data_IF_174950565935
#
_entry.id   IF_174950565935
#
_cell.length_a   1.000
_cell.length_b   1.000
_cell.length_c   1.000
_cell.angle_alpha   90.00
_cell.angle_beta   90.00
_cell.angle_gamma   90.00
#
_symmetry.space_group_name_H-M   'P 1'
#
loop_
_entity.id
_entity.type
_entity.pdbx_description
1 polymer ?
#
# COMPACT_ATOMS: atom_id res chain seq x y z
N UNK A 1 -10.32 -21.11 -63.12
CA UNK A 1 -10.18 -20.46 -62.06
C UNK A 1 -11.18 -19.41 -61.82
N UNK A 2 -12.50 -19.25 -61.02
CA UNK A 2 -12.04 -19.63 -59.75
C UNK A 2 -13.29 -18.17 -59.03
N UNK A 3 -14.41 -18.05 -59.22
CA UNK A 3 -15.22 -17.20 -58.86
C UNK A 3 -15.77 -17.03 -57.42
N UNK A 4 -15.46 -16.04 -56.66
CA UNK A 4 -16.44 -16.34 -55.45
C UNK A 4 -16.38 -14.26 -54.75
N UNK A 5 -17.29 -13.29 -55.55
CA UNK A 5 -18.65 -13.48 -54.59
C UNK A 5 -18.54 -12.54 -53.20
N UNK A 6 -18.78 -11.39 -52.93
CA UNK A 6 -19.33 -10.89 -51.76
C UNK A 6 -20.12 -11.14 -50.46
N UNK A 7 -19.29 -11.51 -49.52
CA UNK A 7 -20.00 -11.67 -48.32
C UNK A 7 -20.96 -10.24 -47.78
N UNK A 8 -21.82 -9.31 -47.85
CA UNK A 8 -22.80 -9.35 -46.80
C UNK A 8 -22.29 -9.05 -45.89
N UNK A 9 -22.47 -7.42 -45.38
CA UNK A 9 -22.74 -6.75 -44.31
C UNK A 9 -24.14 -7.35 -43.59
N UNK A 10 -24.03 -7.74 -42.47
CA UNK A 10 -25.14 -7.97 -41.59
C UNK A 10 -25.98 -6.47 -41.68
N UNK A 11 -27.01 -6.07 -42.21
CA UNK A 11 -27.57 -4.83 -41.38
C UNK A 11 -28.36 -5.31 -40.16
N UNK A 12 -28.16 -3.78 -39.70
CA UNK A 12 -28.83 -3.71 -37.88
C UNK A 12 -28.25 -4.38 -36.96
N UNK A 13 -27.36 -3.29 -36.09
CA UNK A 13 -27.14 -3.12 -34.83
C UNK A 13 -26.74 -1.71 -34.80
N UNK A 14 -28.02 -1.18 -33.93
CA UNK A 14 -27.79 0.82 -34.17
C UNK A 14 -27.17 1.34 -33.66
N UNK A 15 -26.27 2.20 -34.23
CA UNK A 15 -25.19 2.56 -33.72
C UNK A 15 -25.22 3.99 -32.83
N UNK A 16 -25.92 3.89 -31.97
CA UNK A 16 -26.74 4.85 -30.93
C UNK A 16 -26.60 4.23 -29.72
N UNK A 17 -26.98 2.99 -29.74
CA UNK A 17 -26.97 2.17 -28.38
C UNK A 17 -25.72 1.16 -27.67
N UNK A 18 -24.65 1.81 -28.83
CA UNK A 18 -23.00 1.10 -28.56
C UNK A 18 -22.44 2.14 -27.86
N UNK A 19 -22.38 3.79 -28.07
CA UNK A 19 -22.13 4.84 -27.48
C UNK A 19 -22.37 4.83 -26.10
N UNK A 20 -23.58 4.77 -25.52
CA UNK A 20 -24.20 4.55 -23.90
C UNK A 20 -23.54 3.31 -23.61
N UNK A 21 -23.51 2.25 -24.27
CA UNK A 21 -22.99 0.93 -23.79
C UNK A 21 -22.08 0.91 -23.28
N UNK A 22 -20.78 1.37 -24.14
CA UNK A 22 -19.40 1.41 -24.10
C UNK A 22 -18.77 2.15 -23.20
N UNK A 23 -19.80 3.49 -23.00
CA UNK A 23 -19.94 4.60 -22.26
C UNK A 23 -20.08 3.77 -20.36
N UNK A 24 -21.09 3.26 -20.45
CA UNK A 24 -20.85 2.52 -19.37
C UNK A 24 -20.23 1.81 -19.03
N UNK A 25 -19.97 0.52 -19.99
CA UNK A 25 -19.00 -0.04 -19.97
C UNK A 25 -17.82 0.23 -19.29
N UNK A 26 -17.12 1.35 -20.09
CA UNK A 26 -16.25 1.94 -19.59
C UNK A 26 -16.24 2.71 -18.62
N UNK A 27 -17.20 2.81 -17.86
CA UNK A 27 -17.61 3.81 -16.52
C UNK A 27 -17.72 2.38 -15.53
N UNK A 28 -18.11 1.71 -16.07
CA UNK A 28 -18.57 0.54 -14.94
C UNK A 28 -17.06 -0.04 -14.27
N UNK A 29 -16.22 -0.46 -15.83
CA UNK A 29 -14.71 -1.15 -15.60
C UNK A 29 -13.97 -0.07 -14.81
N UNK A 30 -13.87 1.08 -15.16
CA UNK A 30 -13.39 2.19 -14.56
C UNK A 30 -13.77 2.33 -12.31
N UNK A 31 -14.76 2.12 -12.49
CA UNK A 31 -15.65 2.09 -11.48
C UNK A 31 -15.24 0.91 -10.70
N UNK A 32 -15.04 0.08 -11.01
CA UNK A 32 -14.52 -1.62 -10.70
C UNK A 32 -12.79 -1.00 -10.45
N UNK A 33 -12.27 -0.89 -11.71
CA UNK A 33 -10.88 -0.40 -11.55
C UNK A 33 -10.30 0.40 -10.16
N UNK A 34 -11.11 1.49 -10.05
CA UNK A 34 -11.27 1.88 -8.91
C UNK A 34 -11.22 1.78 -7.32
N UNK A 35 -12.48 1.00 -7.33
CA UNK A 35 -13.05 -0.27 -6.53
C UNK A 35 -11.67 -0.88 -6.16
N UNK A 36 -10.46 -1.40 -7.17
CA UNK A 36 -9.59 -2.13 -6.83
C UNK A 36 -7.84 -1.84 -6.93
N UNK A 37 -8.16 0.05 -6.87
CA UNK A 37 -7.15 0.62 -7.68
C UNK A 37 -6.38 1.15 -5.63
N UNK A 38 -5.16 0.14 -5.51
CA UNK A 38 -4.71 0.52 -4.44
C UNK A 38 -4.03 1.63 -3.89
N UNK A 39 -3.83 3.15 -3.57
CA UNK A 39 -3.30 4.18 -3.40
C UNK A 39 -2.01 4.05 -2.40
N UNK A 40 -0.70 4.52 -2.72
CA UNK A 40 0.29 4.72 -1.75
C UNK A 40 0.18 5.68 -1.02
N UNK A 41 0.37 5.94 0.14
CA UNK A 41 0.12 6.84 1.02
C UNK A 41 1.65 6.99 1.53
N UNK A 42 2.45 6.50 1.49
CA UNK A 42 3.84 6.67 2.18
C UNK A 42 4.38 5.39 1.69
N UNK A 43 5.90 5.60 1.37
CA UNK A 43 6.95 4.69 0.77
C UNK A 43 8.14 5.04 0.84
N UNK A 44 9.22 3.29 1.80
CA UNK A 44 10.48 3.94 2.02
C UNK A 44 11.08 2.89 1.37
N UNK A 45 12.22 2.74 0.48
CA UNK A 45 13.04 1.81 -0.44
C UNK A 45 14.41 2.69 -0.51
N UNK A 46 15.29 1.62 -0.69
CA UNK A 46 16.48 1.92 -1.67
C UNK A 46 16.43 2.31 -2.60
N UNK A 47 16.40 3.46 -2.89
CA UNK A 47 16.01 3.62 -4.59
C UNK A 47 17.49 4.92 -4.50
N UNK A 48 18.99 4.03 -4.01
CA UNK A 48 20.18 5.07 -3.83
C UNK A 48 20.09 7.11 -3.56
N UNK A 49 21.41 7.36 -3.60
CA UNK A 49 21.54 8.39 -2.72
C UNK A 49 21.22 9.62 -4.33
N UNK A 50 20.70 10.81 -4.10
CA UNK A 50 20.21 11.15 -2.31
C UNK A 50 19.01 10.88 -1.85
N UNK A 51 18.96 10.17 -0.38
CA UNK A 51 17.57 9.73 0.05
C UNK A 51 16.43 11.09 0.29
N UNK A 52 15.55 10.56 -0.09
CA UNK A 52 14.22 11.23 0.65
C UNK A 52 14.62 11.71 2.15
N UNK A 53 14.43 12.97 2.68
CA UNK A 53 14.59 13.54 4.46
C UNK A 53 13.07 13.27 4.60
N UNK A 54 12.73 12.15 5.22
CA UNK A 54 10.94 12.37 6.40
C UNK A 54 11.49 13.47 7.41
N UNK A 55 12.30 13.94 7.83
CA UNK A 55 12.69 14.46 9.45
C UNK A 55 12.22 16.26 8.76
N UNK A 56 11.00 16.10 8.46
CA UNK A 56 10.01 17.04 8.12
C UNK A 56 9.16 18.02 9.00
N UNK A 57 8.51 18.95 8.92
CA UNK A 57 7.61 19.85 9.61
C UNK A 57 6.11 19.82 9.39
N UNK A 58 5.57 20.31 10.16
CA UNK A 58 3.55 20.16 10.22
C UNK A 58 3.61 20.71 8.67
N UNK A 59 3.68 21.75 8.34
CA UNK A 59 3.89 22.09 6.97
C UNK A 59 3.47 21.02 5.58
N UNK A 60 4.80 20.35 5.25
CA UNK A 60 5.86 19.34 4.92
C UNK A 60 4.53 18.18 5.08
N UNK A 61 4.27 17.98 6.33
CA UNK A 61 3.48 16.18 6.24
C UNK A 61 2.21 16.81 6.00
N UNK A 62 1.36 18.23 6.31
CA UNK A 62 0.06 18.43 5.43
C UNK A 62 0.15 18.88 4.15
N UNK A 63 0.70 18.68 3.24
CA UNK A 63 1.22 18.72 2.10
C UNK A 63 1.33 17.42 1.47
N UNK A 64 2.36 16.99 1.86
CA UNK A 64 3.12 15.80 0.79
C UNK A 64 4.99 16.48 0.64
N UNK A 65 5.33 15.53 0.36
CA UNK A 65 6.67 15.62 0.17
C UNK A 65 7.43 13.97 -0.89
N UNK A 66 8.16 14.26 -1.61
CA UNK A 66 8.59 13.05 -2.50
C UNK A 66 8.22 13.39 -3.72
N UNK A 67 9.31 11.66 -4.33
CA UNK A 67 8.64 11.60 -5.36
C UNK A 67 7.36 10.41 -5.69
N UNK A 68 6.97 10.07 -6.39
CA UNK A 68 5.61 8.94 -6.66
C UNK A 68 6.62 8.33 -6.88
N UNK A 69 7.23 7.86 -8.10
CA UNK A 69 8.28 7.16 -8.12
C UNK A 69 9.63 6.58 -7.85
N UNK A 70 9.24 7.39 -6.14
CA UNK A 70 10.49 6.88 -5.19
C UNK A 70 9.97 6.40 -3.91
N UNK A 71 11.03 7.53 -2.92
CA UNK A 71 9.92 7.29 -1.52
C UNK A 71 9.64 8.90 -1.78
N UNK A 72 8.33 8.84 -0.80
CA UNK A 72 6.90 10.05 -1.04
C UNK A 72 6.57 9.54 0.57
N UNK A 73 5.13 10.86 0.82
CA UNK A 73 4.36 11.04 2.10
C UNK A 73 3.40 11.83 0.92
N UNK A 74 2.37 11.50 1.15
CA UNK A 74 0.83 11.89 0.13
C UNK A 74 0.76 13.05 1.20
N UNK A 75 0.74 13.24 2.22
CA UNK A 75 0.22 14.41 2.26
C UNK A 75 -1.08 14.36 3.60
N UNK A 76 -0.67 14.37 4.78
CA UNK A 76 -1.90 14.55 5.29
C UNK A 76 -3.95 14.61 5.27
N UNK A 77 -3.61 16.30 4.58
CA UNK A 77 -4.51 16.37 4.22
C UNK A 77 -5.35 15.60 3.00
N UNK A 78 -4.50 15.08 1.90
CA UNK A 78 -5.14 14.42 1.14
C UNK A 78 -5.99 13.12 1.64
N UNK A 79 -5.08 12.53 2.72
CA UNK A 79 -5.38 11.25 3.30
C UNK A 79 -6.46 11.70 3.55
N UNK A 80 -6.69 13.15 5.08
CA UNK A 80 -8.06 13.13 5.36
C UNK A 80 -9.08 12.97 4.55
N UNK A 81 -8.79 13.37 3.57
CA UNK A 81 -10.28 13.87 2.25
C UNK A 81 -10.29 12.60 1.80
N UNK A 82 -9.24 11.49 1.65
CA UNK A 82 -9.66 10.19 1.23
C UNK A 82 -10.61 9.80 1.85
N UNK A 83 -9.93 9.48 3.16
CA UNK A 83 -10.33 8.20 4.46
C UNK A 83 -11.39 9.02 5.05
N UNK A 84 -12.10 9.90 4.47
CA UNK A 84 -13.18 10.55 5.46
C UNK A 84 -14.52 10.49 4.27
N UNK A 85 -14.75 10.37 3.14
CA UNK A 85 -15.59 9.96 1.74
C UNK A 85 -15.73 8.64 2.06
N UNK A 86 -14.71 7.37 2.52
CA UNK A 86 -15.54 6.52 1.93
C UNK A 86 -14.57 5.42 3.11
N UNK A 87 -15.00 4.08 3.38
CA UNK A 87 -14.73 3.19 4.52
C UNK A 87 -13.00 2.71 3.66
N UNK A 88 -11.98 3.00 4.32
CA UNK A 88 -10.93 2.56 3.74
C UNK A 88 -10.36 1.46 4.66
N UNK A 89 -9.82 0.79 4.00
CA UNK A 89 -8.39 -0.32 4.56
C UNK A 89 -6.98 0.50 4.57
N UNK A 90 -5.96 0.06 5.30
CA UNK A 90 -4.63 0.68 5.00
C UNK A 90 -3.95 -0.97 5.27
N UNK A 91 -3.26 -1.04 4.01
CA UNK A 91 -2.32 -2.12 4.07
C UNK A 91 -0.53 -1.26 4.45
N UNK A 92 -0.01 -1.93 5.06
CA UNK A 92 1.51 -1.92 5.05
C UNK A 92 2.04 -3.24 4.77
N UNK A 93 2.88 -3.12 3.91
CA UNK A 93 4.03 -4.00 3.40
C UNK A 93 5.38 -3.35 4.16
N UNK A 94 6.16 -5.02 4.12
CA UNK A 94 7.28 -4.65 4.79
C UNK A 94 8.51 -5.90 4.43
N UNK A 95 9.81 -4.76 4.53
CA UNK A 95 11.01 -5.98 4.20
C UNK A 95 12.16 -5.45 5.23
N UNK A 96 12.66 -6.71 5.34
CA UNK A 96 14.16 -6.70 6.24
C UNK A 96 15.21 -6.69 5.21
N UNK A 97 16.67 -6.71 5.98
CA UNK A 97 17.50 -6.33 5.41
C UNK A 97 18.20 -8.15 4.80
N UNK A 98 17.22 -8.95 5.79
CA UNK A 98 18.00 -10.51 5.41
C UNK A 98 17.49 -10.94 4.32
N UNK A 99 16.14 -10.16 3.53
CA UNK A 99 15.25 -10.46 2.16
C UNK A 99 14.45 -11.81 2.85
N UNK A 100 14.16 -11.49 3.59
CA UNK A 100 12.90 -13.08 4.44
C UNK A 100 12.13 -12.78 3.17
N UNK A 101 11.72 -13.19 2.34
CA UNK A 101 10.52 -13.28 1.36
C UNK A 101 10.05 -14.55 1.65
N UNK A 102 8.55 -14.69 2.13
CA UNK A 102 8.11 -15.70 2.36
C UNK A 102 7.34 -16.26 1.12
N UNK A 103 7.28 -17.56 0.64
CA UNK A 103 7.10 -18.13 -1.04
C UNK A 103 5.15 -17.84 -0.81
N UNK A 104 4.98 -16.85 -1.75
CA UNK A 104 2.97 -17.31 -1.77
C UNK A 104 3.20 -18.94 -1.82
N UNK A 105 1.58 -19.11 -1.48
CA UNK A 105 1.38 -20.34 -1.64
C UNK A 105 0.98 -21.14 -2.46
N UNK A 106 0.71 -22.24 -2.90
CA UNK A 106 0.62 -22.85 -4.80
C UNK A 106 -1.04 -22.53 -5.23
N UNK A 107 -1.79 -21.85 -4.32
CA UNK A 107 -3.00 -20.95 -4.91
C UNK A 107 -2.90 -19.50 -5.16
N UNK A 108 -1.66 -18.84 -4.96
CA UNK A 108 -1.44 -17.74 -4.84
C UNK A 108 -0.12 -17.90 -6.45
N UNK A 109 0.14 -18.80 -6.66
CA UNK A 109 0.67 -18.55 -7.86
C UNK A 109 0.21 -19.11 -8.85
N UNK A 110 -1.23 -19.78 -9.05
CA UNK A 110 -2.25 -19.43 -9.86
C UNK A 110 -2.64 -18.37 -10.13
N UNK A 111 -3.07 -17.51 -9.00
CA UNK A 111 -3.84 -16.03 -8.74
C UNK A 111 -2.79 -15.26 -9.33
N UNK A 112 -1.50 -15.22 -9.64
CA UNK A 112 -0.07 -14.58 -10.34
C UNK A 112 -0.23 -14.59 -11.73
N UNK A 113 -0.31 -16.27 -11.71
CA UNK A 113 -0.39 -16.38 -13.44
C UNK A 113 -1.16 -15.72 -13.89
N UNK A 114 -2.56 -15.84 -13.27
CA UNK A 114 -3.89 -15.23 -14.16
C UNK A 114 -4.09 -13.60 -14.27
N UNK A 115 -3.59 -13.35 -13.16
CA UNK A 115 -3.09 -11.57 -13.42
C UNK A 115 -2.00 -11.74 -14.58
N UNK A 116 -1.01 -12.21 -14.35
CA UNK A 116 0.00 -11.93 -15.52
C UNK A 116 -0.57 -12.51 -16.85
N UNK A 117 -1.46 -13.05 -17.00
CA UNK A 117 -2.43 -13.32 -18.35
C UNK A 117 -3.59 -12.63 -18.55
N UNK A 118 -4.36 -12.06 -17.82
CA UNK A 118 -5.25 -11.14 -17.59
C UNK A 118 -4.79 -9.69 -18.40
N UNK A 119 -3.47 -9.42 -17.39
CA UNK A 119 -2.68 -7.63 -17.83
C UNK A 119 -2.33 -8.42 -19.38
N UNK A 120 -1.76 -8.99 -19.47
CA UNK A 120 -1.13 -9.17 -21.00
C UNK A 120 -2.05 -9.73 -21.99
N UNK A 121 -3.39 -10.60 -22.05
CA UNK A 121 -4.05 -10.08 -23.00
C UNK A 121 -4.91 -9.23 -23.02
N UNK A 122 -5.10 -8.20 -22.17
CA UNK A 122 -5.88 -6.68 -22.28
C UNK A 122 -4.56 -5.64 -23.15
N UNK A 123 -3.18 -5.78 -22.86
CA UNK A 123 -1.95 -5.06 -23.42
C UNK A 123 -2.11 -5.40 -24.94
N UNK A 124 -2.22 -7.11 -25.51
CA UNK A 124 -2.52 -7.27 -26.63
C UNK A 124 -2.96 -7.01 -27.33
N UNK A 125 -4.50 -7.05 -26.41
CA UNK A 125 -5.93 -6.45 -27.70
C UNK A 125 -5.75 -4.89 -27.47
N UNK A 126 -5.41 -4.56 -26.83
CA UNK A 126 -5.22 -2.99 -26.94
C UNK A 126 -3.93 -2.38 -27.88
N UNK A 127 -3.27 -3.32 -28.78
CA UNK A 127 -2.20 -3.17 -29.11
C UNK A 127 -1.38 -1.67 -29.08
N UNK A 128 -1.05 -1.66 -27.66
CA UNK A 128 -0.01 -0.56 -27.24
C UNK A 128 1.85 -1.58 -26.97
N UNK A 129 2.47 -1.10 -27.86
CA UNK A 129 3.46 -1.35 -28.27
C UNK A 129 4.79 -0.59 -26.74
N UNK A 130 4.31 -1.43 -25.81
CA UNK A 130 5.43 -1.26 -24.65
C UNK A 130 6.16 -2.35 -24.66
N UNK A 131 7.76 -1.87 -24.49
CA UNK A 131 8.94 -3.08 -24.37
C UNK A 131 8.89 -3.14 -22.96
N UNK A 132 8.38 -4.04 -22.05
CA UNK A 132 8.19 -4.78 -21.16
C UNK A 132 9.50 -5.94 -21.61
N UNK A 133 10.49 -5.88 -20.55
CA UNK A 133 11.29 -7.05 -20.03
C UNK A 133 10.25 -8.53 -19.81
N UNK A 134 10.74 -9.91 -20.49
CA UNK A 134 10.29 -10.71 -19.92
C UNK A 134 10.65 -11.12 -18.33
N UNK A 135 9.48 -11.01 -17.71
CA UNK A 135 9.08 -11.85 -16.49
C UNK A 135 10.21 -13.07 -16.25
N UNK A 136 11.60 -13.04 -15.98
CA UNK A 136 12.29 -14.42 -15.72
C UNK A 136 12.18 -14.69 -14.04
N UNK A 137 11.94 -15.97 -13.87
CA UNK A 137 11.49 -16.36 -12.11
C UNK A 137 12.63 -16.77 -11.54
N UNK A 138 13.93 -15.93 -11.60
CA UNK A 138 14.97 -16.84 -10.89
C UNK A 138 14.53 -16.32 -9.38
N UNK A 139 13.87 -16.73 -8.45
CA UNK A 139 13.95 -17.30 -7.17
C UNK A 139 13.21 -17.87 -6.85
N UNK A 140 13.14 -18.85 -6.75
CA UNK A 140 12.49 -19.88 -5.85
C UNK A 140 13.45 -21.39 -5.95
N UNK A 141 14.28 -21.19 -5.86
CA UNK A 141 15.28 -23.00 -5.20
C UNK A 141 15.65 -22.62 -3.89
N UNK A 142 15.02 -23.43 -3.50
CA UNK A 142 15.25 -24.07 -2.12
C UNK A 142 15.11 -23.63 -0.79
N UNK A 143 13.73 -23.71 -0.38
CA UNK A 143 13.55 -24.36 0.88
C UNK A 143 12.27 -25.35 0.84
N UNK A 144 12.22 -25.89 1.75
CA UNK A 144 11.54 -27.40 1.80
C UNK A 144 10.21 -27.21 2.28
N UNK A 145 9.34 -27.72 1.54
CA UNK A 145 8.44 -27.71 1.09
C UNK A 145 6.89 -27.87 2.49
N UNK A 146 7.58 -27.56 3.59
CA UNK A 146 6.92 -28.32 4.65
C UNK A 146 6.33 -27.22 5.52
N UNK A 147 7.11 -26.00 5.72
CA UNK A 147 6.52 -24.92 6.81
C UNK A 147 5.27 -23.91 5.72
N UNK A 148 4.85 -24.06 5.02
CA UNK A 148 3.80 -23.16 4.51
C UNK A 148 2.37 -23.87 4.32
N UNK A 149 2.07 -23.39 5.82
CA UNK A 149 0.46 -23.21 5.62
C UNK A 149 -0.46 -22.26 5.83
N UNK A 150 -1.30 -22.21 5.00
CA UNK A 150 -2.92 -21.13 5.76
C UNK A 150 -2.55 -19.38 5.23
N UNK A 151 -3.71 -19.67 4.34
CA UNK A 151 -4.68 -18.49 3.96
C UNK A 151 -4.62 -18.17 2.51
N UNK A 152 -5.12 -17.58 1.64
CA UNK A 152 -5.05 -16.88 0.16
C UNK A 152 -5.94 -15.73 0.82
N UNK A 153 -6.42 -14.86 0.55
CA UNK A 153 -6.83 -13.48 0.33
C UNK A 153 -6.87 -12.19 -1.26
N UNK A 154 -8.01 -12.47 -1.97
CA UNK A 154 -7.61 -11.28 -2.69
C UNK A 154 -6.66 -11.02 -3.80
N UNK A 155 -6.18 -12.03 -4.14
CA UNK A 155 -5.46 -11.96 -5.70
C UNK A 155 -3.66 -11.28 -5.54
N UNK A 156 -3.43 -10.40 -4.84
CA UNK A 156 -1.96 -10.37 -4.38
C UNK A 156 -0.87 -10.73 -4.18
N UNK A 157 0.10 -11.04 -4.53
CA UNK A 157 0.89 -11.69 -4.70
C UNK A 157 1.83 -11.23 -2.89
N UNK A 158 1.73 -11.55 -2.20
CA UNK A 158 2.34 -11.07 -0.77
C UNK A 158 3.50 -11.84 -0.56
N UNK A 159 4.25 -11.31 -1.27
CA UNK A 159 6.14 -11.88 -0.91
C UNK A 159 6.91 -10.81 0.16
N UNK A 160 6.08 -10.98 1.16
CA UNK A 160 6.47 -10.36 2.39
C UNK A 160 5.66 -10.07 2.87
N UNK A 161 6.49 -9.21 4.60
CA UNK A 161 5.45 -9.15 6.15
C UNK A 161 4.72 -8.25 5.94
N UNK A 162 3.69 -8.17 6.14
CA UNK A 162 2.50 -7.22 6.36
C UNK A 162 1.22 -7.10 7.45
N UNK A 163 1.01 -6.06 7.53
CA UNK A 163 -0.11 -5.41 8.59
C UNK A 163 -1.27 -4.69 7.47
N UNK A 164 -2.33 -5.47 8.27
CA UNK A 164 -3.66 -4.64 7.44
C UNK A 164 -5.20 -4.41 8.42
N UNK A 165 -5.39 -2.98 7.94
CA UNK A 165 -6.30 -2.61 9.18
C UNK A 165 -7.81 -2.65 8.32
N UNK A 166 -8.79 -3.09 8.30
CA UNK A 166 -9.88 -3.50 7.90
C UNK A 166 -10.24 -2.35 7.57
N UNK A 167 -9.86 -1.46 8.79
CA UNK A 167 -11.12 0.39 9.05
C UNK A 167 -9.54 1.12 9.19
N UNK A 168 -9.51 2.15 8.38
CA UNK A 168 -8.69 3.19 8.19
C UNK A 168 -9.37 4.80 8.26
N UNK A 169 -8.82 5.72 9.29
CA UNK A 169 -8.99 6.76 8.82
C UNK A 169 -8.13 7.94 9.74
N UNK A 170 -8.05 8.95 9.26
CA UNK A 170 -7.57 10.30 9.95
C UNK A 170 -8.36 11.16 9.86
N UNK A 171 -8.32 11.89 10.99
CA UNK A 171 -9.37 13.28 11.21
C UNK A 171 -8.59 14.28 11.01
N UNK A 172 -9.68 15.46 10.43
CA UNK A 172 -9.22 16.87 10.41
C UNK A 172 -7.47 17.52 10.76
N UNK A 173 -7.13 18.26 10.61
CA UNK A 173 -6.56 19.04 10.89
C UNK A 173 -6.45 19.67 11.98
N UNK A 174 -7.87 19.71 12.13
CA UNK A 174 -8.51 20.51 14.01
C UNK A 174 -8.31 19.95 15.05
N UNK A 175 -8.18 18.40 14.59
CA UNK A 175 -7.81 17.16 15.22
C UNK A 175 -6.53 16.88 15.09
N UNK A 176 -5.65 17.28 14.94
CA UNK A 176 -4.42 16.89 14.75
C UNK A 176 -3.74 15.78 13.65
N UNK A 177 -5.16 15.29 12.75
CA UNK A 177 -4.86 14.70 11.89
C UNK A 177 -4.60 13.14 12.99
N UNK A 178 -5.42 12.52 14.07
CA UNK A 178 -5.42 11.82 14.84
C UNK A 178 -6.04 11.02 14.20
N UNK A 179 -5.25 9.36 14.43
CA UNK A 179 -5.29 8.26 13.58
C UNK A 179 -6.10 7.61 14.36
N UNK A 180 -7.57 6.75 13.35
CA UNK A 180 -8.30 5.17 13.97
C UNK A 180 -7.87 4.55 13.16
N UNK A 181 -8.10 3.32 13.29
CA UNK A 181 -7.95 1.64 12.87
C UNK A 181 -8.40 0.70 13.98
N UNK A 182 -9.06 -0.07 12.80
CA UNK A 182 -9.60 -1.64 13.37
C UNK A 182 -9.55 -2.60 12.51
N UNK A 183 -9.67 -3.97 13.25
CA UNK A 183 -9.61 -4.75 12.30
C UNK A 183 -8.35 -5.25 11.67
N UNK A 184 -7.14 -5.54 12.30
CA UNK A 184 -6.04 -5.76 12.32
C UNK A 184 -5.97 -7.53 11.56
N UNK A 185 -5.24 -7.54 10.56
CA UNK A 185 -4.69 -8.68 10.04
C UNK A 185 -3.39 -8.79 9.49
N UNK A 186 -2.93 -10.01 9.75
CA UNK A 186 -1.68 -9.99 9.24
C UNK A 186 -0.40 -10.52 10.12
N UNK A 187 0.91 -10.32 9.17
CA UNK A 187 2.02 -11.72 9.66
C UNK A 187 3.10 -10.85 10.61
N UNK A 188 3.19 -9.40 10.58
CA UNK A 188 4.39 -8.74 10.49
C UNK A 188 3.74 -8.29 12.63
N UNK A 189 2.50 -8.86 13.13
CA UNK A 189 1.85 -8.23 14.07
C UNK A 189 1.35 -6.73 14.31
N UNK A 190 0.96 -6.45 15.65
CA UNK A 190 0.16 -5.29 15.76
C UNK A 190 0.82 -3.92 16.18
N UNK A 191 1.48 -3.65 15.30
CA UNK A 191 2.30 -2.39 16.21
C UNK A 191 1.65 -0.88 15.99
N UNK A 192 0.31 -1.17 15.49
CA UNK A 192 0.33 0.50 15.73
C UNK A 192 -1.60 0.38 16.43
N UNK A 193 -1.83 -1.26 16.85
CA UNK A 193 -3.23 -1.27 18.03
C UNK A 193 -2.56 -1.26 19.67
N UNK A 194 -1.15 -1.41 19.73
CA UNK A 194 -0.86 -1.90 20.70
C UNK A 194 -1.03 -0.65 21.67
N UNK A 195 -1.34 -0.92 23.33
CA UNK A 195 -1.98 -0.30 24.40
C UNK A 195 -1.11 0.88 24.84
N UNK A 196 0.32 1.00 24.31
CA UNK A 196 0.98 1.23 25.41
C UNK A 196 1.60 1.97 24.58
N UNK A 197 2.30 1.66 23.58
CA UNK A 197 3.35 1.81 22.29
C UNK A 197 2.85 2.24 21.26
N UNK A 198 1.56 1.59 20.99
CA UNK A 198 1.06 2.16 19.76
C UNK A 198 0.28 3.33 19.12
N UNK A 199 0.34 3.51 17.56
CA UNK A 199 -0.37 4.81 17.20
C UNK A 199 -1.67 4.85 17.37
N UNK A 200 -2.90 3.91 17.60
CA UNK A 200 -4.21 4.42 17.35
C UNK A 200 -5.07 5.46 18.38
N UNK A 201 -5.34 5.91 17.99
CA UNK A 201 -6.20 6.95 18.97
C UNK A 201 -5.08 7.98 19.37
N UNK A 202 -3.82 8.24 18.34
CA UNK A 202 -2.81 9.09 18.80
C UNK A 202 -3.18 10.47 17.45
N UNK A 203 -2.94 11.93 18.08
CA UNK A 203 -2.95 12.83 17.06
C UNK A 203 -1.46 12.20 16.29
N UNK A 204 -1.56 13.10 15.52
CA UNK A 204 -0.06 13.38 14.32
C UNK A 204 0.74 14.45 15.03
N UNK A 205 2.51 13.97 15.11
CA UNK A 205 3.04 15.49 15.37
C UNK A 205 4.58 15.19 14.47
N UNK A 206 5.06 16.54 14.93
CA UNK A 206 6.55 16.82 13.68
C UNK A 206 6.94 17.41 15.08
N UNK A 207 8.48 17.49 14.75
CA UNK A 207 9.91 18.39 15.26
C UNK A 207 9.00 19.38 16.03
N UNK A 208 8.67 20.32 15.06
CA UNK A 208 7.85 21.71 15.33
C UNK A 208 6.29 21.51 15.51
N UNK A 209 5.51 20.21 15.81
CA UNK A 209 4.75 20.66 16.40
C UNK A 209 4.12 19.59 17.13
N UNK A 210 4.20 19.52 18.27
CA UNK A 210 4.34 18.28 19.28
C UNK A 210 2.84 18.47 20.17
N UNK A 211 1.93 17.29 19.82
CA UNK A 211 0.72 17.10 19.65
C UNK A 211 0.75 15.34 20.72
N UNK A 212 1.67 14.91 20.86
CA UNK A 212 1.93 13.47 21.40
C UNK A 212 1.33 13.67 22.98
N UNK A 213 1.62 12.31 24.03
CA UNK A 213 1.06 11.90 25.08
C UNK A 213 2.23 12.03 26.50
N UNK A 214 3.67 12.31 25.47
CA UNK A 214 4.77 12.25 26.17
C UNK A 214 5.12 13.63 26.80
N UNK A 215 6.44 13.61 28.24
CA UNK A 215 6.81 14.94 28.14
C UNK A 215 8.16 15.64 27.23
N UNK A 216 8.53 14.66 26.45
CA UNK A 216 9.19 15.07 25.51
C UNK A 216 8.98 14.70 24.07
N UNK A 217 8.99 15.72 22.98
CA UNK A 217 9.01 15.58 21.65
C UNK A 217 9.48 14.59 21.06
N UNK A 218 8.48 13.41 20.53
CA UNK A 218 8.81 11.95 20.26
C UNK A 218 9.18 12.48 19.07
N UNK A 219 8.59 12.89 17.85
CA UNK A 219 9.36 13.31 16.54
C UNK A 219 10.13 14.03 16.46
N UNK A 220 10.99 14.80 17.44
CA UNK A 220 12.38 15.52 17.32
C UNK A 220 12.84 14.47 17.84
N UNK A 221 12.85 13.30 18.87
CA UNK A 221 14.22 12.44 19.41
C UNK A 221 13.88 11.42 18.67
N UNK A 222 12.85 10.98 17.76
CA UNK A 222 12.99 9.43 16.62
C UNK A 222 12.91 9.76 15.43
N UNK A 223 12.92 10.63 15.09
CA UNK A 223 12.68 11.60 13.42
C UNK A 223 11.64 10.99 12.93
N UNK A 224 11.41 12.33 11.93
CA UNK A 224 9.81 11.97 11.22
C UNK A 224 8.44 12.28 11.64
N UNK A 225 7.58 12.38 11.10
CA UNK A 225 5.85 12.53 11.56
C UNK A 225 5.75 11.40 11.93
N UNK A 226 4.96 11.60 12.90
CA UNK A 226 4.06 9.64 12.99
C UNK A 226 3.02 10.31 14.44
N UNK A 227 1.84 9.52 14.34
CA UNK A 227 1.21 9.33 15.12
C UNK A 227 1.75 8.52 16.51
N UNK A 228 2.47 9.74 17.13
CA UNK A 228 3.18 9.13 18.55
C UNK A 228 2.62 9.35 19.93
N UNK A 229 2.47 8.31 20.75
CA UNK A 229 1.71 8.06 21.73
C UNK A 229 3.03 8.56 23.04
N UNK A 230 3.78 7.79 23.74
CA UNK A 230 4.72 8.22 24.30
C UNK A 230 5.56 7.63 24.97
N UNK A 231 7.26 7.54 24.08
CA UNK A 231 6.95 7.40 22.45
C UNK A 231 6.62 6.29 21.95
N UNK A 232 6.33 5.72 21.02
CA UNK A 232 6.11 4.63 19.87
C UNK A 232 7.56 4.60 18.85
N UNK A 233 7.09 3.67 17.91
CA UNK A 233 8.15 3.38 16.82
C UNK A 233 6.85 3.62 15.84
N UNK A 234 7.52 4.30 14.60
CA UNK A 234 6.94 4.79 13.28
C UNK A 234 8.11 4.64 12.03
N UNK A 235 7.13 4.28 10.97
CA UNK A 235 7.92 4.07 9.59
C UNK A 235 8.49 5.32 8.82
N UNK A 236 8.21 6.41 9.54
CA UNK A 236 8.82 8.06 8.99
C UNK A 236 10.08 8.29 9.72
N UNK A 237 10.96 7.45 9.91
CA UNK A 237 12.16 7.77 10.92
C UNK A 237 13.19 7.83 9.45
N UNK A 238 14.24 7.98 10.01
CA UNK A 238 15.90 8.05 9.41
C UNK A 238 15.86 6.73 8.03
N UNK A 239 16.48 6.69 7.44
CA UNK A 239 16.81 5.66 6.52
C UNK A 239 17.74 5.04 6.61
N UNK A 240 18.39 4.26 7.07
CA UNK A 240 19.59 3.82 7.88
C UNK A 240 19.83 2.57 7.54
N UNK A 241 21.49 2.07 6.86
CA UNK A 241 21.94 0.92 5.90
C UNK A 241 22.23 -0.11 6.62
N UNK A 242 22.58 0.13 7.87
CA UNK A 242 22.59 -0.81 8.92
C UNK A 242 21.58 -1.07 9.76
N UNK A 243 20.32 -1.79 9.55
CA UNK A 243 19.47 -2.31 10.66
C UNK A 243 19.80 -2.42 11.96
N UNK A 244 21.08 -2.49 12.43
CA UNK A 244 21.53 -2.47 13.73
C UNK A 244 22.65 -1.38 14.19
N UNK A 245 22.93 -0.44 13.68
CA UNK A 245 23.03 0.87 13.97
C UNK A 245 22.45 1.15 15.05
N UNK A 246 23.69 1.90 16.30
CA UNK A 246 23.00 2.75 17.46
C UNK A 246 21.97 3.62 17.56
N UNK A 247 21.60 3.94 16.35
CA UNK A 247 19.97 4.77 16.25
C UNK A 247 19.53 4.43 15.57
N UNK A 248 19.38 2.63 15.11
CA UNK A 248 18.19 2.22 14.91
C UNK A 248 16.59 2.38 15.27
N UNK A 249 16.77 2.92 16.02
CA UNK A 249 15.52 3.25 16.84
C UNK A 249 14.84 4.54 16.27
N UNK A 250 15.77 5.30 15.46
CA UNK A 250 15.07 6.23 14.90
C UNK A 250 15.18 6.27 13.62
N UNK A 251 15.18 5.06 13.04
CA UNK A 251 14.94 4.16 12.02
C UNK A 251 12.81 4.09 11.70
N UNK A 252 12.83 3.10 10.26
CA UNK A 252 11.60 2.88 9.92
C UNK A 252 11.61 1.55 10.91
N UNK A 253 10.94 1.59 11.82
CA UNK A 253 10.80 0.66 13.14
C UNK A 253 9.27 0.08 13.16
N UNK A 254 9.07 -1.08 12.93
CA UNK A 254 7.60 -2.01 12.86
C UNK A 254 8.03 -2.60 14.46
N UNK A 255 7.67 -2.56 15.66
CA UNK A 255 8.69 -3.44 16.71
C UNK A 255 8.13 -4.56 17.10
N UNK A 256 6.64 -4.62 17.13
CA UNK A 256 6.26 -6.35 17.15
C UNK A 256 6.73 -7.20 16.08
N UNK A 257 7.43 -6.95 15.36
CA UNK A 257 7.97 -7.43 13.92
C UNK A 257 9.86 -8.01 14.58
N UNK A 258 10.26 -6.63 14.27
CA UNK A 258 11.66 -6.58 14.78
C UNK A 258 12.41 -6.27 15.68
N UNK A 259 11.52 -5.58 16.67
CA UNK A 259 12.10 -5.09 17.69
C UNK A 259 12.21 -3.65 18.14
N UNK A 260 12.45 -3.34 19.04
CA UNK A 260 12.25 -1.69 18.64
C UNK A 260 13.63 -1.02 18.10
N UNK A 261 15.04 -1.98 18.13
CA UNK A 261 16.37 -1.22 17.45
C UNK A 261 16.47 -1.63 16.39
N UNK A 262 15.23 -2.17 15.85
CA UNK A 262 15.73 -2.64 14.27
C UNK A 262 15.00 -2.31 13.08
N UNK A 263 16.01 -1.00 12.41
CA UNK A 263 15.32 -0.50 11.33
C UNK A 263 15.27 -1.24 9.87
N UNK A 264 14.42 -1.37 9.48
CA UNK A 264 13.66 -2.03 7.88
C UNK A 264 14.01 -1.20 6.64
N UNK A 265 14.46 -2.00 6.02
CA UNK A 265 14.86 -1.82 4.40
C UNK A 265 13.42 -1.27 3.98
N UNK A 266 12.52 -1.67 3.70
CA UNK A 266 11.14 -1.34 3.49
C UNK A 266 10.05 -0.87 3.97
N UNK A 267 9.26 0.32 3.59
CA UNK A 267 8.03 0.29 4.57
C UNK A 267 7.21 1.04 3.08
N UNK A 268 6.12 0.06 2.75
CA UNK A 268 5.08 0.94 2.01
C UNK A 268 3.85 0.89 3.02
N UNK A 269 2.94 2.18 2.85
CA UNK A 269 1.68 2.18 3.04
C UNK A 269 0.78 2.40 2.60
N UNK A 270 -0.39 2.06 2.26
CA UNK A 270 -1.07 2.25 1.14
C UNK A 270 -2.58 1.72 1.60
N UNK A 271 -3.83 2.64 1.19
CA UNK A 271 -4.79 2.68 0.91
C UNK A 271 -5.57 2.21 0.15
N UNK A 272 -6.91 1.42 0.57
CA UNK A 272 -7.78 1.12 -0.54
C UNK A 272 -9.69 1.01 -0.12
N UNK A 273 -10.17 1.69 -1.30
CA UNK A 273 -12.20 2.01 -0.75
C UNK A 273 -11.96 0.29 -0.52
N UNK A 274 -12.85 -0.21 0.59
CA UNK A 274 -13.51 -1.22 0.72
C UNK A 274 -14.66 -1.71 0.12
N UNK A 275 -14.99 -0.56 -0.73
CA UNK A 275 -16.27 -0.58 -1.60
C UNK A 275 -17.34 -1.13 -0.36
N UNK A 276 -19.01 -1.31 -1.45
CA UNK A 276 -19.95 -1.10 -0.53
C UNK A 276 -20.55 -3.02 -0.19
N UNK A 277 -19.95 -3.12 0.58
CA UNK A 277 -20.50 -4.56 0.00
C UNK A 277 -22.42 -4.55 0.07
N UNK A 278 -22.28 -4.75 -1.27
CA UNK A 278 -24.12 -5.53 -1.59
C UNK A 278 -24.38 -6.26 -1.02
N UNK A 279 -25.31 -5.66 0.13
CA UNK A 279 -26.16 -6.57 0.54
C UNK A 279 -27.46 -6.89 -0.62
N UNK A 280 -27.16 -8.37 -1.22
CA UNK A 280 -28.06 -8.83 -1.93
C UNK A 280 -29.08 -9.60 -1.10
N UNK A 281 -30.53 -8.55 -0.88
CA UNK A 281 -31.33 -9.00 -0.05
C UNK A 281 -31.75 -9.78 -0.88
N UNK A 282 -32.29 -11.70 -0.60
CA UNK A 282 -32.85 -12.48 -1.16
C UNK A 282 -34.60 -12.08 -1.36
#
# INVERSE_FOLDING_TARGET
>A
MGTWSKALVPPELDSSLNLLVLGNLAQHETSAIANYATEVIQRRDDFGEPRENFNRDWADYKNGFGDPAKELWMGNENIYMLTNNEDYMLRIELEDFEGNKRCPNKSTRQAAREIYLFRHTILTVLKKDFNFRPWKPHYCQELSAEDCEHRVEYGEIILGWFAQYSHFKIYSEGEYYKLEIDGYDGNAGDSLNDPWYGSNNSPFSTYNRDNDRSSLNCASMLKGGWWWKSCGRGLNGLYLNDPQDLTARQGIVWFRWRGWDYTLKKAVMMIKPRGIIGTTTS
#
